data_IF_977719357646
#
_entry.id   IF_977719357646
#
_cell.length_a   1.000
_cell.length_b   1.000
_cell.length_c   1.000
_cell.angle_alpha   90.00
_cell.angle_beta   90.00
_cell.angle_gamma   90.00
#
_symmetry.space_group_name_H-M   'P 1'
#
loop_
_entity.id
_entity.type
_entity.pdbx_description
1 polymer ?
#
# COMPACT_ATOMS: atom_id res chain seq x y z
N UNK A 1 -16.08 -49.34 21.10
CA UNK A 1 -15.83 -47.66 22.01
C UNK A 1 -15.27 -46.88 21.26
N UNK A 2 -16.89 -46.06 21.02
CA UNK A 2 -16.74 -44.84 20.04
C UNK A 2 -16.62 -43.56 20.61
N UNK A 3 -15.97 -42.68 20.09
CA UNK A 3 -15.40 -41.79 20.71
C UNK A 3 -16.43 -40.19 20.93
N UNK A 4 -17.71 -39.99 21.88
CA UNK A 4 -18.57 -39.05 21.77
C UNK A 4 -18.32 -37.01 21.59
N UNK A 5 -17.27 -37.06 20.72
CA UNK A 5 -17.05 -35.45 21.20
C UNK A 5 -16.95 -35.12 19.89
N UNK A 6 -17.94 -34.60 19.00
CA UNK A 6 -17.24 -33.92 17.90
C UNK A 6 -18.39 -33.17 18.03
N UNK A 7 -17.89 -31.87 18.75
CA UNK A 7 -19.08 -30.49 19.22
C UNK A 7 -18.54 -29.49 17.59
N UNK A 8 -19.56 -29.11 17.36
CA UNK A 8 -19.64 -28.70 15.97
C UNK A 8 -19.59 -27.12 16.66
N UNK A 9 -18.50 -26.87 16.50
CA UNK A 9 -18.29 -25.31 16.76
C UNK A 9 -18.39 -24.46 15.80
N UNK A 10 -19.78 -23.86 15.76
CA UNK A 10 -20.26 -22.73 14.69
C UNK A 10 -19.18 -21.81 14.96
N UNK A 11 -18.40 -21.76 13.96
CA UNK A 11 -16.86 -20.24 14.09
C UNK A 11 -18.31 -19.45 13.99
N UNK A 12 -18.63 -17.85 14.90
CA UNK A 12 -19.35 -16.83 14.41
C UNK A 12 -18.63 -16.12 12.76
N UNK A 13 -19.60 -15.84 12.09
CA UNK A 13 -19.46 -15.74 10.88
C UNK A 13 -18.36 -14.51 11.00
N UNK A 14 -17.52 -15.00 10.52
CA UNK A 14 -16.50 -13.53 10.71
C UNK A 14 -16.97 -12.83 9.49
N UNK A 15 -17.48 -11.46 10.13
CA UNK A 15 -18.12 -10.21 9.52
C UNK A 15 -16.85 -10.35 8.52
N UNK A 16 -17.40 -10.37 6.43
CA UNK A 16 -16.17 -9.62 6.34
C UNK A 16 -15.57 -8.56 6.70
N UNK A 17 -14.67 -8.52 6.60
CA UNK A 17 -13.75 -6.92 6.94
C UNK A 17 -14.22 -6.37 6.23
N UNK A 18 -15.10 -5.15 5.68
CA UNK A 18 -14.82 -4.49 4.87
C UNK A 18 -13.54 -4.35 3.96
N UNK A 19 -14.07 -4.79 2.66
CA UNK A 19 -12.99 -4.49 2.06
C UNK A 19 -12.94 -3.21 1.71
N UNK A 20 -12.00 -2.32 2.23
CA UNK A 20 -11.63 -1.50 1.94
C UNK A 20 -11.22 -1.52 0.67
N UNK A 21 -12.24 -1.19 -1.06
CA UNK A 21 -11.80 -1.31 -1.98
C UNK A 21 -10.45 -0.45 -2.05
N UNK A 22 -9.65 -1.35 -2.48
CA UNK A 22 -8.35 -0.51 -2.59
C UNK A 22 -8.11 0.12 -3.86
N UNK A 23 -8.98 1.49 -3.86
CA UNK A 23 -8.86 2.07 -4.04
C UNK A 23 -7.74 2.52 -5.35
N UNK A 24 -8.31 1.53 -6.50
CA UNK A 24 -6.99 1.27 -7.59
C UNK A 24 -6.89 3.03 -8.38
N UNK A 25 -5.42 3.03 -8.38
CA UNK A 25 -5.30 4.62 -9.10
C UNK A 25 -6.00 4.97 -10.57
N UNK A 26 -6.55 5.77 -10.78
CA UNK A 26 -7.28 6.15 -12.38
C UNK A 26 -5.58 6.30 -12.83
N UNK A 27 -6.16 6.37 -14.64
CA UNK A 27 -4.19 6.95 -14.75
C UNK A 27 -4.29 7.76 -14.71
N UNK A 28 -4.92 9.19 -14.50
CA UNK A 28 -4.86 10.51 -14.37
C UNK A 28 -4.13 11.13 -12.46
N UNK A 29 -4.84 10.17 -12.00
CA UNK A 29 -3.93 9.59 -10.42
C UNK A 29 -2.05 9.38 -10.73
N UNK A 30 -1.96 8.56 -11.62
CA UNK A 30 -0.66 7.71 -11.54
C UNK A 30 0.27 9.10 -12.26
N UNK A 31 -0.52 9.68 -13.43
CA UNK A 31 -0.01 10.97 -13.80
C UNK A 31 0.93 11.93 -12.75
N UNK A 32 -0.32 12.13 -11.97
CA UNK A 32 -0.14 13.30 -11.16
C UNK A 32 1.12 12.47 -10.13
N UNK A 33 1.12 11.18 -10.04
CA UNK A 33 2.41 10.66 -8.91
C UNK A 33 3.58 10.62 -9.68
N UNK A 34 3.77 10.79 -11.17
CA UNK A 34 4.67 10.86 -11.75
C UNK A 34 5.03 12.80 -12.10
N UNK A 35 4.08 13.30 -12.43
CA UNK A 35 4.62 15.01 -12.30
C UNK A 35 4.99 15.09 -11.13
N UNK A 36 4.53 14.43 -10.27
CA UNK A 36 5.11 15.12 -8.38
C UNK A 36 6.75 15.00 -8.16
N UNK A 37 6.58 13.08 -8.64
CA UNK A 37 7.80 12.70 -8.20
C UNK A 37 9.04 13.58 -9.46
N UNK A 38 8.52 14.09 -10.55
CA UNK A 38 9.75 14.79 -11.41
C UNK A 38 9.76 16.06 -10.94
N UNK A 39 8.61 16.25 -10.30
CA UNK A 39 8.95 17.81 -9.69
C UNK A 39 9.77 18.17 -8.52
N UNK A 40 9.82 16.88 -7.50
CA UNK A 40 10.94 16.52 -6.67
C UNK A 40 12.31 15.95 -6.84
N UNK A 41 12.13 15.07 -7.78
CA UNK A 41 13.33 14.40 -7.48
C UNK A 41 15.02 15.13 -8.13
N UNK A 42 15.69 15.19 -7.63
CA UNK A 42 16.93 15.90 -8.58
C UNK A 42 17.54 14.80 -9.09
N UNK A 43 16.79 13.50 -9.31
CA UNK A 43 17.65 12.92 -9.95
C UNK A 43 16.47 11.75 -9.98
N UNK A 44 16.38 11.39 -11.35
CA UNK A 44 15.49 10.46 -11.91
C UNK A 44 15.96 8.97 -12.07
N UNK A 45 17.25 8.97 -12.01
CA UNK A 45 18.00 7.52 -12.12
C UNK A 45 17.19 6.61 -11.08
N UNK A 46 17.11 5.11 -11.10
CA UNK A 46 17.28 4.09 -10.41
C UNK A 46 18.83 4.02 -9.24
N UNK A 47 18.75 4.44 -7.71
CA UNK A 47 19.64 4.51 -7.25
C UNK A 47 20.40 3.26 -7.34
N UNK A 48 19.86 2.34 -7.65
CA UNK A 48 20.36 0.64 -7.48
C UNK A 48 20.97 0.00 -8.64
N UNK A 49 20.70 0.71 -10.24
CA UNK A 49 21.30 -0.09 -11.19
C UNK A 49 21.06 1.23 -12.06
N UNK A 50 20.98 2.32 -11.91
CA UNK A 50 21.32 3.49 -12.52
C UNK A 50 20.09 3.70 -13.79
N UNK A 51 19.38 2.55 -13.97
CA UNK A 51 18.12 2.94 -15.25
C UNK A 51 17.47 3.87 -15.10
N UNK A 52 16.23 4.53 -15.56
CA UNK A 52 15.70 5.52 -15.37
C UNK A 52 14.16 4.97 -16.17
N UNK A 53 13.99 4.19 -15.44
CA UNK A 53 12.60 3.03 -15.96
C UNK A 53 11.31 2.79 -14.96
N UNK A 54 10.46 4.04 -14.99
CA UNK A 54 9.88 3.92 -13.54
C UNK A 54 8.03 3.21 -14.12
N UNK A 55 7.79 2.58 -12.94
CA UNK A 55 6.10 2.17 -13.27
C UNK A 55 5.67 2.82 -11.46
N UNK A 56 4.18 3.59 -11.97
CA UNK A 56 3.65 3.64 -10.10
C UNK A 56 3.08 2.46 -10.54
N UNK A 57 2.69 1.94 -9.14
CA UNK A 57 1.45 0.75 -8.76
C UNK A 57 0.26 1.33 -9.16
N UNK A 58 -0.68 0.18 -9.25
CA UNK A 58 -1.57 0.50 -9.31
C UNK A 58 -2.55 0.63 -7.93
N UNK A 59 -2.32 0.63 -6.83
CA UNK A 59 -2.92 0.86 -5.48
C UNK A 59 -2.30 1.92 -4.64
N UNK A 60 -2.52 2.46 -3.88
CA UNK A 60 -1.47 3.08 -2.57
C UNK A 60 -1.41 1.71 -1.34
N UNK A 61 -0.24 1.62 -1.21
CA UNK A 61 0.24 0.70 -0.66
C UNK A 61 -0.03 1.58 1.34
N UNK A 62 -0.74 0.60 2.19
CA UNK A 62 -1.42 0.98 3.10
C UNK A 62 -0.14 0.20 4.25
N UNK A 63 0.59 1.34 4.91
CA UNK A 63 1.81 0.89 6.15
C UNK A 63 0.89 1.40 7.44
N UNK A 64 0.94 0.36 8.05
CA UNK A 64 0.30 0.29 9.47
C UNK A 64 1.52 0.70 10.36
N UNK A 65 1.23 2.10 11.15
CA UNK A 65 2.27 1.93 11.74
C UNK A 65 2.16 1.21 13.21
N UNK A 66 3.09 1.21 13.76
CA UNK A 66 2.82 0.67 15.40
C UNK A 66 3.55 2.12 16.21
N UNK A 67 2.47 1.98 16.97
CA UNK A 67 2.53 3.30 18.01
C UNK A 67 2.36 2.38 19.21
N UNK A 68 3.66 2.57 19.92
CA UNK A 68 3.78 2.49 21.58
C UNK A 68 3.33 2.38 22.53
N UNK A 69 2.83 1.88 23.37
CA UNK A 69 1.10 1.60 24.42
C UNK A 69 -0.37 1.63 23.68
N UNK A 70 -0.10 1.19 22.08
CA UNK A 70 -1.02 0.84 21.46
C UNK A 70 -1.77 -0.42 21.55
N UNK A 71 -3.08 -0.43 22.09
CA UNK A 71 -3.40 -1.68 21.96
C UNK A 71 -3.97 -2.55 20.85
N UNK A 72 -4.23 -1.46 20.15
CA UNK A 72 -4.38 -1.69 18.57
C UNK A 72 -3.76 -1.68 17.68
N UNK A 73 -2.72 -2.59 16.70
CA UNK A 73 -2.10 -2.04 15.58
C UNK A 73 -2.84 -1.55 14.89
N UNK A 74 -2.16 -0.35 14.04
CA UNK A 74 -2.96 -0.18 12.52
C UNK A 74 -3.56 0.99 13.15
N UNK A 75 -3.67 1.87 14.23
CA UNK A 75 -4.52 3.08 14.05
C UNK A 75 -3.89 4.44 13.60
N UNK A 76 -2.25 4.51 13.51
CA UNK A 76 -1.85 5.26 12.29
C UNK A 76 -1.78 4.02 10.90
N UNK A 77 -2.53 4.83 9.94
CA UNK A 77 -1.85 4.31 8.35
C UNK A 77 -1.48 5.18 7.85
N UNK A 78 -0.18 5.01 6.65
CA UNK A 78 -0.07 5.67 6.14
C UNK A 78 0.18 6.05 5.03
N UNK A 79 -0.73 6.34 3.81
CA UNK A 79 -0.93 5.56 2.53
C UNK A 79 0.17 6.18 1.59
N UNK A 80 0.47 5.30 0.97
CA UNK A 80 1.55 5.65 -0.01
C UNK A 80 1.75 5.14 -1.37
N UNK A 81 1.95 6.02 -2.43
CA UNK A 81 2.13 5.58 -3.98
C UNK A 81 3.25 5.00 -4.20
N UNK A 82 3.26 3.39 -4.37
CA UNK A 82 4.56 3.05 -4.53
C UNK A 82 5.22 3.40 -6.02
N UNK A 83 6.42 3.76 -6.29
CA UNK A 83 7.42 3.47 -7.97
C UNK A 83 7.75 2.90 -7.75
N UNK A 84 7.99 1.94 -8.46
CA UNK A 84 8.79 0.65 -8.88
C UNK A 84 10.00 0.75 -10.17
N UNK A 85 11.28 0.30 -9.91
CA UNK A 85 12.12 0.33 -11.54
C UNK A 85 11.76 -1.03 -11.84
N UNK A 86 11.56 -0.44 -13.38
CA UNK A 86 11.03 -1.88 -14.04
C UNK A 86 11.92 -2.18 -14.93
N UNK A 87 13.52 -2.07 -14.57
CA UNK A 87 14.92 -2.84 -14.44
C UNK A 87 14.94 -3.97 -13.47
N UNK A 88 15.20 -2.96 -12.40
CA UNK A 88 15.62 -4.16 -11.06
C UNK A 88 14.63 -3.98 -9.60
N UNK A 89 13.69 -3.82 -10.00
CA UNK A 89 12.39 -3.94 -9.16
C UNK A 89 12.89 -3.68 -7.49
N UNK A 90 13.72 -2.33 -7.58
CA UNK A 90 13.76 -1.02 -6.89
C UNK A 90 12.54 -0.55 -6.20
N UNK A 91 12.31 -0.17 -5.22
CA UNK A 91 10.90 0.61 -4.42
C UNK A 91 11.13 2.02 -4.25
N UNK A 92 10.43 2.76 -4.37
CA UNK A 92 10.64 4.06 -3.68
C UNK A 92 9.04 3.95 -3.20
N UNK A 93 8.91 4.58 -1.77
CA UNK A 93 7.24 4.51 -1.41
C UNK A 93 7.17 5.89 -1.09
N UNK A 94 6.25 7.26 -1.43
CA UNK A 94 5.82 8.40 -1.19
C UNK A 94 4.59 8.73 -0.78
N UNK A 95 4.24 9.28 0.30
CA UNK A 95 3.39 9.48 0.52
C UNK A 95 2.12 10.04 -0.19
N UNK A 96 0.92 9.71 -0.31
CA UNK A 96 -0.05 10.27 -1.08
C UNK A 96 -0.81 11.44 -0.37
N UNK A 97 -0.74 11.77 0.40
CA UNK A 97 -1.50 13.00 1.50
C UNK A 97 -1.13 14.39 0.69
N UNK A 98 0.51 14.51 0.78
CA UNK A 98 1.08 15.70 0.18
C UNK A 98 0.92 15.50 -1.72
N UNK A 99 0.21 14.08 -2.02
CA UNK A 99 0.31 14.24 -3.40
C UNK A 99 -1.30 14.78 -3.75
N UNK A 100 -2.13 14.75 -2.48
CA UNK A 100 -3.89 15.14 -3.38
C UNK A 100 -4.43 14.13 -3.42
N UNK A 101 -3.37 12.83 -3.04
CA UNK A 101 -4.47 11.53 -3.93
C UNK A 101 -5.48 11.06 -2.14
N UNK A 102 -6.03 11.69 -1.53
CA UNK A 102 -6.90 11.33 -0.35
C UNK A 102 -7.99 11.79 -0.44
N UNK A 103 -9.17 11.88 -0.53
CA UNK A 103 -10.24 12.01 -0.69
C UNK A 103 -10.73 12.74 0.72
#
# INVERSE_FOLDING_TARGET
MQNPHTANRLHPQRRAAPQPEQRRLTQEEKDQVGDWVASKATNSNCPVCDHNSWAVGDYLVQNPAYVPGSSKPGRASYPAAMLMCSHCAYLRLFMAAPMGLLD
#
